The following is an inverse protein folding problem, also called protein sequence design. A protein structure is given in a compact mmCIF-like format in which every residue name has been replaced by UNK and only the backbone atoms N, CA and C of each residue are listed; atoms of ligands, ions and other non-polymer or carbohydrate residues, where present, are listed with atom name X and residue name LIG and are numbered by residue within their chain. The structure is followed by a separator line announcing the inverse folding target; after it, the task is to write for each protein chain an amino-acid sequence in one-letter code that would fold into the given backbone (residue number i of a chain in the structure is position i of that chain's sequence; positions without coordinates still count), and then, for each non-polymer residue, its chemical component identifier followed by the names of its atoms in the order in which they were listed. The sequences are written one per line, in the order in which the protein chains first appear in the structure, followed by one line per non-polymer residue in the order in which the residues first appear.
data_IF_564462951664
#
_entry.id   IF_564462951664
#
_cell.length_a   1.000
_cell.length_b   1.000
_cell.length_c   1.000
_cell.angle_alpha   90.00
_cell.angle_beta   90.00
_cell.angle_gamma   90.00
#
_symmetry.space_group_name_H-M   'P 1'
#
loop_
_entity.id
_entity.type
_entity.pdbx_description
1 polymer ?
#
# COMPACT_ATOMS: atom_id res chain seq x y z
N UNK A 1 -23.87 -25.59 11.85
CA UNK A 1 -23.60 -24.25 11.31
C UNK A 1 -21.58 -24.01 11.60
N UNK A 2 -21.22 -24.10 10.08
CA UNK A 2 -19.57 -24.31 10.04
C UNK A 2 -19.12 -23.21 9.80
N UNK A 3 -18.79 -22.57 11.28
CA UNK A 3 -17.32 -21.49 11.26
C UNK A 3 -17.13 -21.90 10.31
N UNK A 4 -16.28 -21.16 9.06
CA UNK A 4 -15.25 -20.63 7.99
C UNK A 4 -14.22 -20.29 8.89
N UNK A 5 -13.13 -20.60 9.33
CA UNK A 5 -12.00 -20.65 10.04
C UNK A 5 -11.31 -20.10 8.45
N UNK A 6 -10.73 -18.58 8.75
CA UNK A 6 -10.16 -17.87 7.72
C UNK A 6 -8.34 -18.55 7.60
N UNK A 7 -8.29 -18.91 6.95
CA UNK A 7 -6.79 -19.54 7.67
C UNK A 7 -6.00 -18.42 7.39
N UNK A 8 -4.81 -18.25 7.92
CA UNK A 8 -3.21 -17.52 8.16
C UNK A 8 -3.04 -16.12 8.02
N UNK A 9 -2.87 -15.68 8.81
CA UNK A 9 -2.29 -14.31 8.72
C UNK A 9 -0.98 -14.66 7.88
N UNK A 10 -1.01 -13.82 6.70
CA UNK A 10 -0.46 -13.13 5.81
C UNK A 10 1.01 -12.41 6.75
N UNK A 11 1.89 -12.92 7.26
CA UNK A 11 2.98 -12.33 7.86
C UNK A 11 3.35 -10.51 6.73
N UNK A 12 2.73 -9.52 7.14
CA UNK A 12 2.18 -8.17 6.48
C UNK A 12 3.31 -7.52 6.84
N UNK A 13 4.59 -8.45 6.31
CA UNK A 13 5.51 -7.88 6.80
C UNK A 13 6.25 -6.42 5.59
N UNK A 14 5.53 -6.93 4.29
CA UNK A 14 5.92 -5.88 3.20
C UNK A 14 5.15 -4.84 3.43
N UNK A 15 3.83 -4.62 3.86
CA UNK A 15 2.81 -3.55 4.05
C UNK A 15 3.02 -2.64 4.70
N UNK A 16 3.64 -3.52 6.21
CA UNK A 16 3.77 -2.39 7.05
C UNK A 16 5.35 -1.80 7.21
N UNK A 17 6.17 -2.18 6.16
CA UNK A 17 7.16 -1.32 5.78
C UNK A 17 7.16 -0.29 4.65
N UNK A 18 6.15 -0.76 3.60
CA UNK A 18 5.23 -0.10 2.59
C UNK A 18 4.81 1.09 3.35
N UNK A 19 3.84 1.14 4.41
CA UNK A 19 3.19 1.92 5.14
C UNK A 19 4.62 3.29 6.15
N UNK A 20 5.73 2.20 6.77
CA UNK A 20 6.41 3.17 7.26
C UNK A 20 7.47 3.78 5.98
N UNK A 21 7.44 3.58 5.07
CA UNK A 21 7.73 4.80 3.98
C UNK A 21 7.36 5.98 3.69
N UNK A 22 5.83 5.66 3.48
CA UNK A 22 4.79 6.61 2.95
C UNK A 22 4.94 7.86 4.21
N UNK A 23 4.69 6.82 5.43
CA UNK A 23 4.12 8.03 6.48
C UNK A 23 5.72 8.81 7.10
N UNK A 24 6.50 8.88 6.28
CA UNK A 24 8.01 9.39 5.85
C UNK A 24 8.36 10.51 4.96
N UNK A 25 7.47 10.40 4.27
CA UNK A 25 7.12 11.01 3.02
C UNK A 25 7.04 12.87 3.55
N UNK A 26 7.68 13.70 3.00
CA UNK A 26 7.61 14.95 2.96
C UNK A 26 6.64 15.30 2.31
N UNK A 27 5.85 14.70 1.30
CA UNK A 27 4.84 15.05 0.87
C UNK A 27 3.45 14.11 1.88
N UNK A 28 2.23 15.59 2.77
CA UNK A 28 1.72 14.99 3.51
C UNK A 28 0.52 14.27 3.54
N UNK A 29 0.59 13.86 1.96
CA UNK A 29 -1.31 13.15 1.58
C UNK A 29 -0.44 11.60 1.21
N UNK A 30 0.61 11.55 1.03
CA UNK A 30 1.30 10.08 1.08
C UNK A 30 1.45 9.44 2.62
N UNK A 31 0.85 10.24 3.48
CA UNK A 31 1.04 9.76 4.76
C UNK A 31 0.09 9.10 5.25
N UNK A 32 -1.21 9.23 5.01
CA UNK A 32 -2.53 9.06 4.91
C UNK A 32 -3.13 8.01 3.88
N UNK A 33 -2.14 7.56 3.20
CA UNK A 33 -2.42 6.15 2.27
C UNK A 33 -2.31 4.73 2.51
N UNK A 34 -3.11 3.71 2.90
CA UNK A 34 -2.93 2.92 3.13
C UNK A 34 -2.58 1.45 1.76
N UNK A 35 -1.99 0.92 3.20
CA UNK A 35 -1.06 -0.07 2.00
C UNK A 35 -1.86 -1.83 2.67
N UNK A 36 -2.59 -2.23 2.04
CA UNK A 36 -2.93 -3.50 2.76
C UNK A 36 -1.72 -4.69 1.19
N UNK A 37 -1.37 -5.32 1.95
CA UNK A 37 -0.58 -7.00 1.32
C UNK A 37 -1.41 -8.39 0.77
N UNK A 38 -1.49 -9.06 0.30
CA UNK A 38 -2.15 -10.12 -0.74
C UNK A 38 -0.49 -10.76 -0.68
N UNK A 39 -1.17 -12.27 -1.22
CA UNK A 39 -0.49 -13.12 -1.28
C UNK A 39 0.55 -12.93 -2.61
N UNK A 40 0.33 -11.73 -3.54
CA UNK A 40 0.96 -11.82 -4.50
C UNK A 40 0.93 -10.38 -5.01
N UNK A 41 -0.28 -9.42 -4.41
CA UNK A 41 -0.24 -7.64 -4.83
C UNK A 41 -0.47 -6.76 -3.47
N UNK A 42 0.77 -5.80 -3.47
CA UNK A 42 0.47 -4.38 -2.44
C UNK A 42 -0.99 -3.87 -3.13
N UNK A 43 -1.86 -3.99 -2.65
CA UNK A 43 -2.82 -2.10 -2.85
C UNK A 43 -2.49 -1.01 -2.26
N UNK A 44 -2.05 0.14 -2.60
CA UNK A 44 -2.15 1.33 -2.06
C UNK A 44 -4.02 2.17 -2.08
N UNK A 45 -4.16 2.84 -1.41
CA UNK A 45 -5.21 3.04 -1.09
C UNK A 45 -5.78 4.54 -0.93
N UNK A 46 -6.95 5.42 -0.90
CA UNK A 46 -6.39 6.32 -0.17
C UNK A 46 -7.06 7.69 -1.59
N UNK A 47 -7.18 8.93 -1.35
CA UNK A 47 -7.28 10.03 -2.18
C UNK A 47 -5.69 11.56 -1.78
N UNK A 48 -5.17 11.97 -3.27
CA UNK A 48 -4.19 12.66 -3.01
C UNK A 48 -5.04 13.99 -4.33
N UNK A 49 -4.27 15.25 -4.13
CA UNK A 49 -4.62 16.17 -4.77
C UNK A 49 -3.54 16.30 -6.43
N UNK A 50 -2.70 15.08 -6.70
CA UNK A 50 -2.11 15.48 -7.75
C UNK A 50 -1.76 13.67 -8.11
N UNK A 51 -1.97 13.79 -9.92
CA UNK A 51 -1.19 12.99 -10.62
C UNK A 51 0.49 12.27 -9.99
N UNK A 52 0.61 13.51 -9.98
CA UNK A 52 2.54 13.39 -9.37
C UNK A 52 2.23 12.73 -7.79
N UNK A 53 1.72 12.92 -7.16
CA UNK A 53 1.42 12.52 -5.74
C UNK A 53 1.28 10.79 -5.66
N UNK A 54 0.37 10.62 -6.60
CA UNK A 54 -0.21 9.48 -6.82
C UNK A 54 0.57 8.58 -7.46
N UNK A 55 1.84 9.18 -8.39
CA UNK A 55 2.47 7.96 -8.76
C UNK A 55 3.76 7.99 -8.00
N UNK A 56 4.46 8.95 -7.68
CA UNK A 56 5.14 9.27 -6.25
C UNK A 56 4.90 7.85 -4.95
N UNK A 57 3.69 7.85 -4.89
CA UNK A 57 3.33 7.21 -3.64
C UNK A 57 3.50 5.50 -3.98
N UNK A 58 3.35 5.47 -5.03
CA UNK A 58 3.58 3.93 -6.18
C UNK A 58 5.07 3.66 -6.20
N UNK A 59 5.41 4.50 -6.70
CA UNK A 59 6.96 4.72 -6.90
C UNK A 59 8.41 4.09 -5.59
N UNK A 60 7.48 4.81 -4.54
CA UNK A 60 7.99 4.78 -3.02
C UNK A 60 7.62 3.79 -2.34
N UNK A 61 6.73 2.77 -2.82
CA UNK A 61 6.47 1.42 -2.66
C UNK A 61 7.13 0.15 -3.41
N UNK A 62 6.90 0.69 -4.82
CA UNK A 62 7.95 -0.21 -5.89
C UNK A 62 9.28 -0.98 -5.25
N UNK A 63 9.76 0.26 -4.46
CA UNK A 63 11.31 0.39 -4.50
C UNK A 63 11.66 -1.36 -3.40
N UNK A 64 10.09 -1.43 -2.74
CA UNK A 64 10.34 -2.68 -1.36
C UNK A 64 9.40 -3.68 -1.57
N UNK A 65 9.01 -3.98 -2.57
CA UNK A 65 7.27 -4.30 -3.09
C UNK A 65 7.81 -6.35 -3.26
N UNK A 66 9.33 -6.15 -3.11
CA UNK A 66 10.17 -7.84 -2.92
C UNK A 66 9.58 -8.74 -4.09
N UNK A 67 8.74 -8.05 -5.26
CA UNK A 67 8.48 -8.90 -6.56
C UNK A 67 6.98 -9.23 -6.52
N UNK A 68 6.47 -8.44 -5.09
CA UNK A 68 5.17 -8.56 -5.52
C UNK A 68 4.35 -7.51 -6.30
N UNK A 69 3.19 -7.40 -6.80
CA UNK A 69 2.60 -6.50 -8.27
C UNK A 69 2.50 -5.36 -7.20
N UNK A 70 2.24 -4.26 -7.78
CA UNK A 70 1.98 -3.24 -6.65
C UNK A 70 0.48 -2.15 -7.27
N UNK A 71 -0.44 -2.54 -6.96
CA UNK A 71 -1.92 -2.31 -7.49
C UNK A 71 -2.25 -0.75 -7.02
N UNK A 72 -1.68 0.58 -7.85
CA UNK A 72 -2.26 1.76 -7.22
C UNK A 72 -3.65 2.31 -7.27
N UNK A 73 -4.61 1.90 -6.41
CA UNK A 73 -5.83 2.92 -6.15
C UNK A 73 -6.53 3.96 -5.74
N UNK A 74 -5.01 4.35 -5.55
CA UNK A 74 -4.75 6.16 -4.88
C UNK A 74 -5.90 6.80 -5.87
N UNK A 75 -7.41 7.64 -5.64
CA UNK A 75 -7.93 8.32 -6.15
C UNK A 75 -7.20 9.92 -6.20
N UNK A 76 -7.52 10.70 -7.23
CA UNK A 76 -7.04 12.02 -7.70
C UNK A 76 -7.92 12.56 -7.43
N UNK A 77 -7.96 13.85 -6.56
CA UNK A 77 -9.65 14.57 -6.20
C UNK A 77 -9.32 15.97 -6.42
#
# INVERSE_FOLDING_TARGET
MKKRAYPQRIDQKIATAASEILSRSSVSELRNLRVDESTSELTLSGSVGSFYHKQLAQESVRMIAGGLRVRNSVSVL
#
